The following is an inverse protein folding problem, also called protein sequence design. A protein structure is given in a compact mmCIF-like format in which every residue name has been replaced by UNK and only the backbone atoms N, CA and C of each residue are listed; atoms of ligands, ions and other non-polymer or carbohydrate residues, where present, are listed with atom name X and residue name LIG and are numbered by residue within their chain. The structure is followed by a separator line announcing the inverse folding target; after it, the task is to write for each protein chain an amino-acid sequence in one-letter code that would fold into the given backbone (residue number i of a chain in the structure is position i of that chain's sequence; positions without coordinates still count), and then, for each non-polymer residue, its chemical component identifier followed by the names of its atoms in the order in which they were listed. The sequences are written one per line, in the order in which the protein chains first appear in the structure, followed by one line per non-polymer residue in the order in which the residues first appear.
data_IF_562223809948
#
_entry.id   IF_562223809948
#
_cell.length_a   1.000
_cell.length_b   1.000
_cell.length_c   1.000
_cell.angle_alpha   90.00
_cell.angle_beta   90.00
_cell.angle_gamma   90.00
#
_symmetry.space_group_name_H-M   'P 1'
#
loop_
_entity.id
_entity.type
_entity.pdbx_description
1 polymer ?
#
# COMPACT_ATOMS: atom_id res chain seq x y z
N UNK A 1 34.09 33.34 81.84
CA UNK A 1 32.25 33.91 81.22
C UNK A 1 32.41 33.91 80.09
N UNK A 2 31.61 32.96 79.21
CA UNK A 2 30.93 33.63 77.65
C UNK A 2 31.54 33.03 76.30
N UNK A 3 31.39 31.93 76.22
CA UNK A 3 30.45 31.14 74.81
C UNK A 3 31.30 31.88 73.57
N UNK A 4 31.43 30.62 72.80
CA UNK A 4 31.55 29.95 71.73
C UNK A 4 31.76 30.36 70.54
N UNK A 5 33.08 29.69 69.48
CA UNK A 5 32.61 29.83 67.91
C UNK A 5 32.62 28.49 67.24
N UNK A 6 31.57 27.69 67.25
CA UNK A 6 30.83 26.79 66.56
C UNK A 6 30.55 27.35 65.10
N UNK A 7 31.20 27.85 64.46
CA UNK A 7 31.37 27.79 62.82
C UNK A 7 31.88 26.20 61.95
N UNK A 8 30.71 25.65 62.12
CA UNK A 8 30.52 24.27 61.23
C UNK A 8 30.57 24.82 59.86
N UNK A 9 30.97 25.10 58.79
CA UNK A 9 30.94 25.38 57.64
C UNK A 9 30.55 24.09 56.42
N UNK A 10 29.87 24.06 55.75
CA UNK A 10 29.37 23.04 55.33
C UNK A 10 30.23 21.51 54.81
N UNK A 11 29.87 20.52 55.11
CA UNK A 11 30.22 19.17 54.47
C UNK A 11 29.48 19.16 53.32
N UNK A 12 29.39 19.73 52.35
CA UNK A 12 28.68 19.22 50.94
C UNK A 12 29.12 18.01 49.99
N UNK A 13 29.76 16.89 50.79
CA UNK A 13 29.29 15.61 50.59
C UNK A 13 28.78 15.10 49.27
N UNK A 14 29.28 15.71 48.12
CA UNK A 14 28.67 15.40 46.37
C UNK A 14 29.34 13.81 46.08
N UNK A 15 28.26 13.36 45.34
CA UNK A 15 29.14 11.84 45.02
C UNK A 15 30.15 11.50 44.62
N UNK A 16 31.18 10.64 44.91
CA UNK A 16 32.43 10.62 44.28
C UNK A 16 32.32 10.33 43.19
N UNK A 17 33.51 11.64 42.49
CA UNK A 17 33.93 11.36 41.12
C UNK A 17 33.75 10.16 39.95
N UNK A 18 33.90 8.76 40.62
CA UNK A 18 33.75 7.49 40.04
C UNK A 18 32.77 7.04 39.74
N UNK A 19 31.93 7.39 40.53
CA UNK A 19 30.87 7.14 40.57
C UNK A 19 29.61 7.92 39.43
N UNK A 20 30.07 9.17 39.67
CA UNK A 20 29.68 10.25 38.44
C UNK A 20 29.67 9.79 37.51
N UNK A 21 31.41 9.65 37.15
CA UNK A 21 31.88 8.72 35.84
C UNK A 21 31.26 7.79 35.05
N UNK A 22 30.62 7.11 36.27
CA UNK A 22 30.41 5.33 35.44
C UNK A 22 28.30 5.60 35.63
N UNK A 23 27.72 6.56 35.72
CA UNK A 23 26.69 6.84 35.83
C UNK A 23 26.54 7.80 34.59
N UNK A 24 27.61 8.92 34.25
CA UNK A 24 27.62 9.52 32.91
C UNK A 24 27.49 8.26 31.55
N UNK A 25 28.93 7.21 31.92
CA UNK A 25 28.80 6.12 30.87
C UNK A 25 27.83 5.53 30.25
N UNK A 26 27.13 5.10 31.72
CA UNK A 26 26.05 4.24 31.85
C UNK A 26 24.33 4.87 31.00
N UNK A 27 24.40 6.29 31.06
CA UNK A 27 23.40 7.05 30.44
C UNK A 27 23.53 7.29 28.69
N UNK A 28 25.54 7.57 28.83
CA UNK A 28 25.78 7.90 27.41
C UNK A 28 25.52 5.84 26.23
N UNK A 29 25.84 4.86 27.12
CA UNK A 29 25.51 3.76 26.58
C UNK A 29 23.57 3.56 26.35
N UNK A 30 23.38 3.66 27.50
CA UNK A 30 21.67 3.68 27.61
C UNK A 30 20.89 4.30 26.26
N UNK A 31 21.53 5.71 25.98
CA UNK A 31 21.00 7.00 24.83
C UNK A 31 21.41 6.18 23.38
N UNK A 32 22.76 5.57 23.40
CA UNK A 32 23.36 5.18 21.77
C UNK A 32 22.16 3.61 21.63
N UNK A 33 22.52 2.98 22.58
CA UNK A 33 21.31 1.61 22.40
C UNK A 33 19.99 2.50 22.23
N UNK A 34 19.38 3.22 22.58
CA UNK A 34 18.05 3.42 22.10
C UNK A 34 18.09 4.59 20.59
N UNK A 35 19.03 5.61 20.87
CA UNK A 35 19.11 5.95 19.69
C UNK A 35 19.46 4.56 18.48
N UNK A 36 20.22 3.80 18.66
CA UNK A 36 20.22 2.46 17.26
C UNK A 36 18.56 1.83 17.45
N UNK A 37 18.12 1.51 18.31
CA UNK A 37 16.77 0.77 18.12
C UNK A 37 16.16 1.42 17.29
N UNK A 38 15.69 2.87 17.62
CA UNK A 38 15.20 3.88 17.30
C UNK A 38 15.47 3.90 15.69
N UNK A 39 16.86 4.06 15.09
CA UNK A 39 16.83 4.20 13.69
C UNK A 39 16.46 2.68 13.26
N UNK A 40 16.65 1.70 13.66
CA UNK A 40 16.16 0.41 13.30
C UNK A 40 14.69 0.35 13.14
N UNK A 41 13.89 1.36 13.63
CA UNK A 41 12.26 1.04 13.77
C UNK A 41 12.17 1.80 12.54
N UNK A 42 11.90 1.29 11.31
CA UNK A 42 10.75 1.65 9.93
C UNK A 42 9.73 2.24 10.09
N UNK A 43 9.19 3.42 10.41
CA UNK A 43 7.79 3.77 10.42
C UNK A 43 7.03 3.03 9.40
N UNK A 44 5.66 2.71 10.13
CA UNK A 44 5.03 1.35 9.59
C UNK A 44 4.69 2.77 7.65
N UNK A 45 4.37 1.90 6.99
CA UNK A 45 4.24 2.21 5.52
C UNK A 45 2.80 3.28 5.72
N UNK A 46 2.55 4.07 5.40
CA UNK A 46 1.88 5.03 5.15
C UNK A 46 0.42 3.95 4.35
N UNK A 47 -0.44 4.23 4.62
CA UNK A 47 -1.32 3.48 4.19
C UNK A 47 -2.62 3.96 2.44
N UNK A 48 -2.38 3.34 2.20
CA UNK A 48 -3.12 3.62 0.63
C UNK A 48 -4.49 4.00 0.99
N UNK A 49 -5.35 5.06 0.84
CA UNK A 49 -6.40 5.35 0.84
C UNK A 49 -6.89 4.98 -0.71
N UNK A 50 -8.22 4.20 -0.75
CA UNK A 50 -8.85 3.41 -1.84
C UNK A 50 -10.00 3.95 -1.93
N UNK A 51 -10.46 4.49 -2.55
CA UNK A 51 -12.03 5.20 -2.76
C UNK A 51 -12.81 3.80 -2.86
N UNK A 52 -14.02 3.54 -2.18
CA UNK A 52 -15.24 2.52 -2.19
C UNK A 52 -15.69 2.94 -3.55
N UNK A 53 -15.96 1.83 -4.67
CA UNK A 53 -17.05 1.97 -5.48
C UNK A 53 -17.41 0.99 -4.94
N UNK A 54 -19.02 0.56 -6.05
CA UNK A 54 -19.82 -0.84 -5.72
C UNK A 54 -18.96 -1.78 -6.18
N UNK A 55 -19.00 -3.10 -5.50
CA UNK A 55 -18.28 -4.20 -5.63
C UNK A 55 -19.21 -5.34 -4.73
N UNK A 56 -20.29 -5.72 -5.63
CA UNK A 56 -20.93 -6.80 -5.00
C UNK A 56 -20.68 -8.08 -4.89
N UNK A 57 -19.69 -8.14 -5.86
CA UNK A 57 -18.87 -9.70 -5.83
C UNK A 57 -17.37 -9.99 -4.96
N UNK A 58 -17.43 -8.76 -4.65
CA UNK A 58 -15.89 -8.91 -3.39
C UNK A 58 -16.34 -9.57 -2.52
N UNK A 59 -16.24 -10.03 -2.18
CA UNK A 59 -16.77 -11.40 -0.99
C UNK A 59 -16.34 -12.38 -2.01
N UNK A 60 -16.52 -12.59 -3.04
CA UNK A 60 -16.65 -13.81 -4.15
C UNK A 60 -15.87 -14.53 -3.86
N UNK A 61 -16.17 -16.34 -3.67
CA UNK A 61 -14.81 -17.26 -3.72
C UNK A 61 -13.77 -16.53 -5.19
N UNK A 62 -13.91 -16.54 -5.70
CA UNK A 62 -13.09 -15.84 -6.87
C UNK A 62 -12.05 -14.56 -6.67
N UNK A 63 -12.38 -13.46 -5.77
CA UNK A 63 -11.89 -11.98 -5.33
C UNK A 63 -10.81 -13.30 -3.86
N UNK A 64 -11.77 -13.71 -3.43
CA UNK A 64 -10.91 -14.59 -2.22
C UNK A 64 -9.54 -15.05 -3.00
N UNK A 65 -9.52 -16.30 -3.87
CA UNK A 65 -8.30 -16.97 -4.16
C UNK A 65 -7.22 -16.33 -4.82
N UNK A 66 -8.11 -14.67 -5.85
CA UNK A 66 -7.33 -13.91 -6.40
C UNK A 66 -6.52 -12.91 -5.10
N UNK A 67 -6.97 -12.55 -4.20
CA UNK A 67 -6.13 -12.47 -2.84
C UNK A 67 -5.75 -12.89 -2.06
N UNK A 68 -5.46 -14.32 -1.94
CA UNK A 68 -4.33 -15.12 -1.78
C UNK A 68 -3.56 -15.58 -2.73
N UNK A 69 -3.57 -15.44 -3.83
CA UNK A 69 -2.31 -15.13 -5.14
C UNK A 69 -1.81 -14.26 -4.86
N UNK A 70 -2.34 -12.97 -4.64
CA UNK A 70 -1.94 -11.54 -5.04
C UNK A 70 -0.62 -11.25 -4.82
N UNK A 71 1.07 -11.35 -5.93
CA UNK A 71 1.94 -10.95 -5.22
C UNK A 71 2.31 -9.63 -4.57
N UNK A 72 3.08 -10.39 -3.79
CA UNK A 72 4.02 -9.09 -2.64
C UNK A 72 4.83 -7.91 -3.65
N UNK A 73 4.98 -8.23 -5.10
CA UNK A 73 5.76 -7.27 -5.77
C UNK A 73 5.09 -7.34 -6.97
N UNK A 74 5.27 -6.27 -7.91
CA UNK A 74 5.14 -5.56 -9.36
C UNK A 74 6.32 -4.86 -9.67
N UNK A 75 7.47 -5.96 -10.17
CA UNK A 75 8.29 -4.74 -10.68
C UNK A 75 8.81 -4.03 -9.53
N UNK A 76 8.82 -2.89 -9.72
CA UNK A 76 9.75 -2.08 -8.39
C UNK A 76 8.53 -1.60 -7.19
N UNK A 77 7.34 -1.95 -7.23
CA UNK A 77 6.15 -1.86 -6.95
C UNK A 77 5.86 -2.62 -5.38
N UNK A 78 6.14 -2.16 -4.54
CA UNK A 78 5.30 -2.68 -3.12
C UNK A 78 4.51 -3.15 -3.03
N UNK A 79 3.90 -4.05 -2.13
CA UNK A 79 2.51 -3.95 -1.35
C UNK A 79 2.59 -3.07 -0.61
N UNK A 80 1.63 -2.47 -0.51
CA UNK A 80 1.24 -1.17 0.52
C UNK A 80 -0.16 -1.49 1.40
N UNK A 81 -0.15 -1.43 2.64
CA UNK A 81 -1.41 -1.26 3.43
C UNK A 81 -2.16 -0.32 3.12
N UNK A 82 -3.66 -0.98 3.09
CA UNK A 82 -5.03 0.13 2.97
C UNK A 82 -4.95 0.99 4.01
N UNK A 83 -5.37 1.72 3.59
CA UNK A 83 -6.20 2.70 5.00
C UNK A 83 -7.90 2.05 5.31
N UNK A 84 -7.87 2.44 6.90
CA UNK A 84 -9.43 1.65 6.80
C UNK A 84 -10.31 2.68 7.09
N UNK A 85 -11.50 2.06 6.63
CA UNK A 85 -12.42 0.84 6.20
C UNK A 85 -11.36 0.19 5.10
N UNK A 86 -10.69 -0.75 5.06
CA UNK A 86 -10.40 -0.79 3.50
C UNK A 86 -11.38 -1.66 2.96
N UNK A 87 -11.91 -0.92 1.61
CA UNK A 87 -12.27 -2.10 0.39
C UNK A 87 -12.47 -3.29 0.31
N UNK A 88 -13.28 -4.24 0.42
CA UNK A 88 -12.60 -5.50 0.25
C UNK A 88 -12.82 -5.82 -1.36
N UNK A 89 -11.72 -7.11 -1.28
CA UNK A 89 -11.17 -7.46 -2.39
C UNK A 89 -10.41 -6.29 -3.02
N UNK A 90 -9.80 -5.08 -2.26
CA UNK A 90 -8.83 -4.38 -3.50
C UNK A 90 -7.81 -4.81 -2.60
N UNK A 91 -6.55 -4.17 -3.61
CA UNK A 91 -5.40 -4.30 -2.65
C UNK A 91 -4.14 -3.32 -3.75
N UNK A 92 -3.54 -2.51 -2.77
CA UNK A 92 -2.58 -1.70 -3.87
C UNK A 92 -0.81 -1.91 -3.54
N UNK A 93 -0.30 -1.35 -4.48
CA UNK A 93 1.25 -1.43 -4.44
C UNK A 93 1.72 0.03 -4.69
N UNK A 94 3.05 0.62 -4.01
CA UNK A 94 3.80 1.79 -4.38
C UNK A 94 5.28 1.51 -4.25
N UNK A 95 5.72 2.11 -5.08
CA UNK A 95 7.24 2.23 -5.04
C UNK A 95 8.26 3.39 -3.96
N UNK A 96 7.24 4.19 -3.39
CA UNK A 96 7.52 5.49 -2.60
C UNK A 96 6.26 5.56 -1.55
N UNK A 97 6.62 6.43 -0.48
CA UNK A 97 5.21 6.62 0.27
C UNK A 97 4.59 7.60 -0.34
N UNK A 98 4.93 8.42 -1.01
CA UNK A 98 4.25 9.64 -1.67
C UNK A 98 4.01 9.26 -3.12
N UNK A 99 4.49 8.28 -3.75
CA UNK A 99 3.84 8.13 -5.13
C UNK A 99 2.94 7.28 -4.98
N UNK A 100 2.19 7.72 -6.09
CA UNK A 100 1.00 7.28 -6.78
C UNK A 100 0.91 5.24 -6.92
N UNK A 101 -0.16 5.04 -6.35
CA UNK A 101 -0.26 3.91 -6.21
C UNK A 101 -0.78 3.06 -7.48
N UNK A 102 -0.59 1.64 -7.73
CA UNK A 102 -1.11 0.85 -8.60
C UNK A 102 -2.20 0.03 -7.50
N UNK A 103 -3.24 0.21 -8.29
CA UNK A 103 -4.67 -0.34 -7.19
C UNK A 103 -5.41 -1.19 -7.78
N UNK A 104 -5.85 -2.74 -7.32
CA UNK A 104 -6.26 -3.55 -8.07
C UNK A 104 -7.73 -3.60 -7.44
N UNK A 105 -8.81 -4.04 -7.70
CA UNK A 105 -10.28 -3.96 -7.29
C UNK A 105 -10.69 -5.33 -7.62
N UNK A 106 -11.68 -6.04 -6.80
CA UNK A 106 -11.79 -7.13 -7.83
C UNK A 106 -13.47 -7.26 -7.36
N UNK A 107 -14.75 -7.39 -8.29
CA UNK A 107 -15.94 -7.96 -7.69
C UNK A 107 -16.60 -6.47 -7.64
N UNK A 108 -16.30 -5.81 -9.22
CA UNK A 108 -17.02 -4.48 -9.51
C UNK A 108 -18.53 -5.08 -10.58
N UNK A 109 -18.94 -4.37 -10.65
CA UNK A 109 -20.10 -4.46 -11.76
C UNK A 109 -19.29 -4.15 -12.95
N UNK A 110 -20.03 -4.35 -14.19
CA UNK A 110 -20.20 -4.18 -15.45
C UNK A 110 -19.28 -3.12 -16.22
N UNK A 111 -18.11 -2.20 -16.32
CA UNK A 111 -17.94 -0.90 -16.75
C UNK A 111 -19.34 -0.54 -17.77
N UNK A 112 -19.99 0.94 -17.65
CA UNK A 112 -20.76 1.31 -18.66
C UNK A 112 -20.63 1.27 -20.33
N UNK A 113 -19.09 1.73 -20.17
CA UNK A 113 -18.64 2.06 -21.69
C UNK A 113 -17.93 0.25 -22.18
N UNK A 114 -18.45 -0.48 -21.73
CA UNK A 114 -17.40 -1.65 -22.37
C UNK A 114 -18.96 -2.39 -22.93
N UNK A 115 -19.23 -1.95 -24.08
CA UNK A 115 -20.13 -2.30 -25.39
C UNK A 115 -19.53 -3.01 -26.46
N UNK A 116 -20.29 -3.36 -27.32
CA UNK A 116 -20.39 -4.19 -28.90
C UNK A 116 -19.39 -3.43 -28.81
N UNK A 117 -17.65 -3.98 -29.65
CA UNK A 117 -16.94 -3.33 -30.59
C UNK A 117 -16.05 -2.57 -29.74
N UNK A 118 -15.82 -2.80 -28.29
CA UNK A 118 -15.23 -2.23 -27.23
C UNK A 118 -13.60 -2.15 -27.63
N UNK A 119 -12.46 -1.71 -27.89
CA UNK A 119 -11.18 -2.32 -28.02
C UNK A 119 -10.53 -3.00 -26.88
N UNK A 120 -10.07 -4.06 -26.95
CA UNK A 120 -9.27 -4.80 -25.72
C UNK A 120 -8.01 -5.16 -25.74
N UNK A 121 -7.37 -5.30 -25.12
CA UNK A 121 -6.07 -5.53 -25.19
C UNK A 121 -5.70 -7.04 -24.56
N UNK A 122 -4.94 -7.88 -25.35
CA UNK A 122 -4.98 -9.17 -24.44
C UNK A 122 -3.66 -9.08 -23.54
N UNK A 123 -3.17 -9.44 -22.40
CA UNK A 123 -1.51 -9.23 -21.97
C UNK A 123 -1.92 -10.97 -20.56
N UNK A 124 -0.93 -11.93 -20.88
CA UNK A 124 -0.65 -13.34 -20.57
C UNK A 124 -2.31 -13.98 -20.20
N UNK A 125 -3.18 -14.24 -21.38
CA UNK A 125 -3.81 -14.33 -21.50
C UNK A 125 -5.67 -13.94 -20.73
N UNK A 126 -5.05 -12.86 -20.58
CA UNK A 126 -6.25 -12.13 -20.07
C UNK A 126 -6.41 -11.20 -20.61
N UNK A 127 -7.80 -10.66 -21.12
CA UNK A 127 -8.45 -9.64 -22.00
C UNK A 127 -8.85 -8.55 -21.17
N UNK A 128 -8.32 -7.15 -21.32
CA UNK A 128 -8.14 -6.12 -20.72
C UNK A 128 -8.81 -5.06 -21.38
N UNK A 129 -10.08 -4.38 -21.07
CA UNK A 129 -10.66 -2.82 -21.80
C UNK A 129 -10.39 -2.06 -20.92
N UNK A 130 -9.73 -1.25 -21.30
CA UNK A 130 -9.98 0.44 -21.07
C UNK A 130 -10.66 1.12 -20.80
N UNK A 131 -11.20 1.67 -19.71
CA UNK A 131 -11.57 2.80 -19.63
C UNK A 131 -11.40 4.09 -19.57
N UNK A 132 -11.61 4.65 -20.85
CA UNK A 132 -12.15 6.14 -21.15
C UNK A 132 -11.54 7.36 -19.95
N UNK A 133 -10.46 7.72 -19.75
CA UNK A 133 -10.18 8.75 -18.78
C UNK A 133 -11.61 9.81 -19.06
N UNK A 134 -12.20 10.48 -18.12
CA UNK A 134 -13.07 10.63 -17.61
C UNK A 134 -12.44 12.43 -17.77
N UNK A 135 -13.59 13.22 -18.74
CA UNK A 135 -12.50 14.97 -18.18
C UNK A 135 -12.50 15.16 -17.07
N UNK A 136 -12.80 14.91 -16.09
CA UNK A 136 -12.68 14.89 -14.50
C UNK A 136 -11.31 14.70 -14.10
N UNK A 137 -10.15 13.90 -14.87
CA UNK A 137 -9.18 13.24 -14.91
C UNK A 137 -7.92 14.86 -15.28
N UNK A 138 -8.70 15.41 -15.84
CA UNK A 138 -7.83 16.35 -16.70
C UNK A 138 -6.81 16.97 -15.62
N UNK A 139 -7.14 17.28 -13.99
CA UNK A 139 -6.18 17.86 -13.42
C UNK A 139 -5.10 16.62 -12.22
N UNK A 140 -5.58 15.62 -12.54
CA UNK A 140 -5.06 14.34 -11.99
C UNK A 140 -4.06 14.20 -12.88
N UNK A 141 -2.50 13.80 -12.68
CA UNK A 141 -1.71 13.13 -13.38
C UNK A 141 -2.09 11.73 -13.69
N UNK A 142 -1.91 11.62 -15.17
CA UNK A 142 -2.78 10.69 -15.90
C UNK A 142 -2.60 9.22 -15.03
N UNK A 143 -3.27 8.69 -15.25
CA UNK A 143 -3.50 7.28 -14.88
C UNK A 143 -4.35 6.19 -15.97
N UNK A 144 -4.00 4.93 -15.88
CA UNK A 144 -5.16 4.36 -17.35
C UNK A 144 -6.04 2.95 -15.83
N UNK A 145 -7.38 3.00 -16.41
CA UNK A 145 -7.79 2.09 -15.82
C UNK A 145 -8.42 0.98 -16.24
N UNK A 146 -8.30 -0.09 -16.31
CA UNK A 146 -7.84 -1.39 -17.32
C UNK A 146 -9.26 -2.48 -16.54
N UNK A 147 -10.10 -3.10 -16.79
CA UNK A 147 -11.27 -4.41 -16.48
C UNK A 147 -10.65 -5.30 -17.43
N UNK A 148 -10.67 -6.61 -16.04
CA UNK A 148 -10.34 -7.81 -17.01
C UNK A 148 -12.24 -8.08 -17.14
N UNK A 149 -12.04 -8.59 -18.32
CA UNK A 149 -13.63 -8.97 -18.84
C UNK A 149 -13.83 -10.03 -19.67
N UNK A 150 -13.20 -11.50 -19.45
CA UNK A 150 -13.12 -12.62 -19.96
C UNK A 150 -12.80 -13.12 -18.62
N UNK A 151 -13.15 -12.31 -17.26
CA UNK A 151 -13.63 -13.57 -16.12
C UNK A 151 -14.49 -13.33 -15.33
N UNK A 152 -14.75 -14.18 -14.66
CA UNK A 152 -16.17 -14.73 -14.03
C UNK A 152 -16.75 -13.37 -12.89
N UNK A 153 -15.55 -12.77 -12.46
CA UNK A 153 -16.25 -11.32 -12.02
C UNK A 153 -15.35 -10.31 -12.27
N UNK A 154 -15.80 -8.96 -12.53
CA UNK A 154 -14.55 -7.98 -12.92
C UNK A 154 -13.55 -7.59 -11.85
N UNK A 155 -12.32 -7.03 -12.64
CA UNK A 155 -11.21 -6.71 -11.85
C UNK A 155 -11.09 -5.77 -12.89
N UNK A 156 -10.00 -4.62 -11.57
CA UNK A 156 -10.19 -3.30 -12.26
C UNK A 156 -8.77 -3.20 -11.75
N UNK A 157 -7.47 -2.78 -12.70
CA UNK A 157 -6.51 -2.17 -12.62
C UNK A 157 -6.36 -0.67 -12.85
N UNK A 158 -5.83 -0.04 -11.62
CA UNK A 158 -5.42 1.45 -12.07
C UNK A 158 -4.26 1.31 -11.86
N UNK A 159 -3.48 2.01 -13.42
CA UNK A 159 -2.34 2.26 -12.83
C UNK A 159 -1.65 3.42 -13.48
N UNK A 160 -1.11 4.36 -12.72
CA UNK A 160 0.08 5.45 -12.86
C UNK A 160 0.44 5.85 -14.35
N UNK A 161 0.49 7.17 -14.89
CA UNK A 161 1.51 6.90 -16.11
C UNK A 161 3.01 6.64 -15.70
N UNK A 162 3.41 5.58 -16.58
CA UNK A 162 5.04 5.56 -16.73
C UNK A 162 4.89 4.21 -15.92
N UNK A 163 4.18 3.33 -15.37
CA UNK A 163 4.04 2.40 -14.40
C UNK A 163 4.59 1.07 -15.42
N UNK A 164 5.31 1.85 -16.88
CA UNK A 164 5.49 0.06 -17.59
C UNK A 164 4.25 -1.13 -17.79
N UNK A 165 4.92 -1.84 -18.52
CA UNK A 165 3.79 -3.33 -18.49
C UNK A 165 3.76 -4.25 -17.60
N UNK A 166 4.80 -3.90 -16.73
CA UNK A 166 5.19 -5.41 -15.55
C UNK A 166 3.87 -5.45 -14.65
N UNK A 167 3.28 -4.53 -14.12
CA UNK A 167 2.64 -4.89 -13.21
C UNK A 167 0.61 -5.21 -13.62
N UNK A 168 0.69 -4.88 -14.68
CA UNK A 168 -0.50 -5.24 -15.63
C UNK A 168 -0.26 -6.78 -16.30
N UNK A 169 1.18 -6.98 -16.51
CA UNK A 169 1.48 -9.23 -16.69
C UNK A 169 1.97 -9.72 -15.84
N UNK A 170 2.45 -9.34 -14.65
CA UNK A 170 2.16 -9.89 -12.83
C UNK A 170 0.99 -10.16 -12.89
N UNK A 171 0.08 -9.13 -12.48
CA UNK A 171 -1.63 -9.16 -12.51
C UNK A 171 -2.19 -10.29 -13.33
N UNK A 172 -1.85 -10.27 -14.66
CA UNK A 172 -2.98 -10.68 -15.29
C UNK A 172 -2.12 -12.57 -14.69
N UNK A 173 -1.07 -12.87 -15.11
CA UNK A 173 -0.63 -14.66 -14.48
C UNK A 173 -1.17 -14.58 -13.06
N UNK A 174 -1.71 -13.87 -12.26
CA UNK A 174 -1.93 -14.23 -11.17
C UNK A 174 -3.74 -14.06 -11.17
N UNK A 175 -4.02 -13.41 -12.11
CA UNK A 175 -5.29 -13.88 -12.55
C UNK A 175 -5.98 -14.75 -13.50
N UNK A 176 -4.98 -15.41 -14.21
CA UNK A 176 -5.19 -16.76 -14.96
C UNK A 176 -4.99 -17.32 -14.29
N UNK A 177 -4.46 -17.41 -13.29
CA UNK A 177 -4.26 -19.25 -12.29
C UNK A 177 -5.18 -19.13 -11.57
N UNK A 178 -5.67 -18.12 -11.17
CA UNK A 178 -7.23 -18.25 -10.01
C UNK A 178 -8.45 -17.98 -10.56
N UNK A 179 -8.68 -17.35 -11.84
CA UNK A 179 -10.07 -17.40 -12.51
C UNK A 179 -10.28 -18.39 -14.04
N UNK A 180 -11.15 -19.02 -14.03
CA UNK A 180 -11.25 -19.68 -15.45
C UNK A 180 -11.49 -18.32 -16.10
N UNK A 181 -11.32 -17.92 -17.35
CA UNK A 181 -11.67 -17.49 -18.49
C UNK A 181 -12.93 -17.79 -18.78
N UNK A 182 -13.67 -17.15 -19.36
CA UNK A 182 -15.43 -17.12 -19.59
C UNK A 182 -15.28 -16.10 -21.01
N UNK A 183 -16.75 -16.31 -21.88
CA UNK A 183 -17.05 -15.64 -22.96
C UNK A 183 -17.31 -14.26 -22.17
N UNK A 184 -16.66 -13.41 -22.88
CA UNK A 184 -16.75 -11.73 -22.78
C UNK A 184 -18.79 -11.11 -22.51
N UNK A 185 -19.01 -10.42 -21.91
CA UNK A 185 -20.76 -9.91 -21.59
C UNK A 185 -20.67 -8.47 -21.95
N UNK A 186 -20.33 -7.92 -23.11
CA UNK A 186 -20.49 -6.56 -23.66
C UNK A 186 -22.03 -5.83 -24.14
N UNK A 187 -22.09 -4.85 -23.14
CA UNK A 187 -23.63 -4.50 -23.56
C UNK A 187 -23.49 -4.20 -24.76
N UNK A 188 -24.70 -3.62 -25.28
CA UNK A 188 -25.36 -3.15 -26.87
C UNK A 188 -24.43 -2.23 -27.17
N UNK A 189 -24.33 -1.93 -28.22
CA UNK A 189 -23.77 -0.89 -28.80
C UNK A 189 -25.02 0.41 -28.67
N UNK A 190 -24.61 1.69 -28.51
CA UNK A 190 -25.45 2.87 -28.53
C UNK A 190 -25.79 3.22 -30.08
#
# INVERSE_FOLDING_TARGET
MKADPDTRSGADTGPPRAVMIAAIALAVVAIGVILAIAATRQAPPQPVAVAAFPAPQAASAACRALADALPQRLGDYQRAPLAQPAPEGAAAWRTSPDSRPVVLRCGLDRPAEFVVGSPIQVVDRVQWFEVAAGQQSAGEAARATWYTVDRPVYVALTLPAGSGPTPIQQLSDAIDHTMAAVPIDPAPAH
#
